data_IF_035318296921
#
_entry.id   IF_035318296921
#
_cell.length_a   1.000
_cell.length_b   1.000
_cell.length_c   1.000
_cell.angle_alpha   90.00
_cell.angle_beta   90.00
_cell.angle_gamma   90.00
#
_symmetry.space_group_name_H-M   'P 1'
#
loop_
_entity.id
_entity.type
_entity.pdbx_description
1 polymer ?
#
# COMPACT_ATOMS: atom_id res chain seq x y z
N UNK A 1 18.62 -0.08 21.30
CA UNK A 1 19.00 -1.80 22.02
C UNK A 1 18.09 -2.01 22.04
N UNK A 2 18.41 -3.77 21.72
CA UNK A 2 17.35 -4.93 22.47
C UNK A 2 16.95 -5.14 23.89
N UNK A 3 15.87 -4.99 24.74
CA UNK A 3 15.57 -5.17 26.03
C UNK A 3 16.30 -6.91 26.38
N UNK A 4 17.09 -6.81 27.37
CA UNK A 4 17.20 -8.14 27.67
C UNK A 4 16.79 -8.99 28.79
N UNK A 5 16.84 -10.12 28.78
CA UNK A 5 16.22 -10.88 30.24
C UNK A 5 17.29 -10.84 31.39
N UNK A 6 17.45 -11.15 32.64
CA UNK A 6 18.15 -11.61 33.58
C UNK A 6 19.25 -12.70 33.41
N UNK A 7 18.85 -13.41 32.58
CA UNK A 7 19.90 -14.96 32.73
C UNK A 7 20.52 -14.03 30.83
N UNK A 8 20.62 -12.87 30.50
CA UNK A 8 21.63 -12.17 29.06
C UNK A 8 20.77 -12.41 28.05
N UNK A 9 20.19 -13.03 27.77
CA UNK A 9 18.93 -12.83 26.28
C UNK A 9 18.07 -12.49 25.62
N UNK A 10 18.07 -12.16 24.86
CA UNK A 10 17.05 -11.17 24.14
C UNK A 10 15.49 -11.35 24.86
N UNK A 11 14.62 -10.41 25.19
CA UNK A 11 13.27 -10.43 25.50
C UNK A 11 12.49 -10.97 24.78
N UNK A 12 11.80 -11.70 24.29
CA UNK A 12 10.39 -12.01 23.51
C UNK A 12 9.51 -10.93 24.27
N UNK A 13 9.63 -9.60 23.85
CA UNK A 13 8.53 -8.96 23.87
C UNK A 13 7.89 -7.74 22.54
N UNK A 14 7.01 -7.34 22.76
CA UNK A 14 6.10 -6.95 21.44
C UNK A 14 7.47 -5.36 21.09
N UNK A 15 8.16 -4.99 22.04
CA UNK A 15 9.11 -3.62 21.99
C UNK A 15 10.28 -4.37 21.66
N UNK A 16 10.68 -4.94 21.54
CA UNK A 16 11.77 -5.82 21.11
C UNK A 16 11.41 -5.65 19.51
N UNK A 17 10.17 -6.92 19.18
CA UNK A 17 10.05 -6.98 17.99
C UNK A 17 9.75 -5.41 16.95
N UNK A 18 9.22 -5.00 17.56
CA UNK A 18 9.30 -3.17 16.79
C UNK A 18 10.46 -2.62 16.38
N UNK A 19 11.17 -2.40 17.75
CA UNK A 19 12.93 -1.85 17.60
C UNK A 19 13.52 -2.74 16.25
N UNK A 20 13.33 -4.37 16.28
CA UNK A 20 13.84 -5.17 15.25
C UNK A 20 13.18 -3.99 13.71
N UNK A 21 12.14 -4.35 13.34
CA UNK A 21 11.15 -4.05 12.03
C UNK A 21 11.60 -3.06 11.99
N UNK A 22 11.33 -1.69 12.95
CA UNK A 22 11.99 -0.15 12.52
C UNK A 22 13.20 -0.52 12.18
N UNK A 23 14.61 -0.84 13.04
CA UNK A 23 15.99 -0.93 12.77
C UNK A 23 16.94 -2.03 11.44
N UNK A 24 16.35 -3.12 11.84
CA UNK A 24 16.85 -4.02 10.75
C UNK A 24 16.70 -3.81 8.89
N UNK A 25 18.29 -3.80 8.56
CA UNK A 25 18.19 -3.38 7.36
C UNK A 25 17.50 -4.34 6.42
N UNK A 26 17.30 -5.10 6.76
CA UNK A 26 16.20 -6.15 5.76
C UNK A 26 14.85 -5.66 5.90
N UNK A 27 14.34 -5.44 7.51
CA UNK A 27 13.31 -5.46 7.85
C UNK A 27 12.32 -4.00 7.72
N UNK A 28 13.18 -2.83 8.18
CA UNK A 28 12.78 -2.04 8.18
C UNK A 28 12.05 -0.78 6.85
N UNK A 29 11.04 -0.43 6.56
CA UNK A 29 10.20 -0.08 5.96
C UNK A 29 9.87 -1.59 5.23
N UNK A 30 9.80 -2.44 5.51
CA UNK A 30 9.67 -3.25 4.35
C UNK A 30 7.70 -3.98 4.53
N UNK A 31 7.34 -3.40 5.49
CA UNK A 31 6.01 -4.01 5.60
C UNK A 31 5.28 -2.41 5.91
N UNK A 32 3.98 -2.93 4.88
CA UNK A 32 3.10 -1.25 4.99
C UNK A 32 1.72 -2.04 4.92
N UNK A 33 0.86 -1.22 5.71
CA UNK A 33 -0.36 -1.66 5.67
C UNK A 33 -1.19 -1.09 4.06
N UNK A 34 -1.73 -1.37 2.78
CA UNK A 34 -2.25 -1.04 1.91
C UNK A 34 -3.45 -0.49 2.59
N UNK A 35 -3.83 0.85 2.08
CA UNK A 35 -5.07 1.09 2.47
C UNK A 35 -6.82 1.02 1.60
N UNK A 36 -6.35 0.68 0.46
CA UNK A 36 -7.02 0.58 -1.12
C UNK A 36 -7.54 -1.01 -0.65
N UNK A 37 -6.98 -2.01 0.12
CA UNK A 37 -7.28 -3.45 -0.60
C UNK A 37 -7.32 -4.19 1.51
N UNK A 38 -7.29 -2.80 2.15
CA UNK A 38 -7.51 -3.29 3.80
C UNK A 38 -6.33 -4.34 4.52
N UNK A 39 -4.82 -4.89 3.36
CA UNK A 39 -3.84 -6.15 3.58
C UNK A 39 -2.82 -5.32 4.23
N UNK A 40 -2.17 -6.35 4.65
CA UNK A 40 -0.51 -6.09 4.84
C UNK A 40 0.18 -6.26 3.62
N UNK A 41 0.96 -5.68 3.52
CA UNK A 41 1.74 -5.73 2.23
C UNK A 41 3.15 -5.75 2.42
N UNK A 42 4.10 -6.55 1.91
CA UNK A 42 5.58 -6.34 2.02
C UNK A 42 6.15 -5.74 0.68
N UNK A 43 6.49 -4.75 0.74
CA UNK A 43 6.62 -3.41 -0.05
C UNK A 43 8.56 -3.70 -0.27
N UNK A 44 8.81 -4.47 -0.33
CA UNK A 44 10.68 -4.38 -0.13
C UNK A 44 10.92 -6.06 -0.04
N UNK A 45 11.91 -6.14 -1.12
CA UNK A 45 12.66 -7.40 -1.06
C UNK A 45 13.07 -7.74 0.38
N UNK A 46 12.52 -9.02 1.01
CA UNK A 46 13.32 -9.57 2.31
C UNK A 46 13.96 -10.80 2.59
N UNK A 47 15.03 -11.06 1.69
CA UNK A 47 15.74 -12.20 1.36
C UNK A 47 15.51 -12.93 0.15
N UNK A 48 13.75 -13.46 0.19
CA UNK A 48 13.93 -14.70 -0.52
C UNK A 48 12.72 -14.00 -1.68
N UNK A 49 12.80 -14.62 -2.83
CA UNK A 49 11.98 -15.09 -3.71
C UNK A 49 9.83 -14.41 -3.59
N UNK A 50 9.31 -13.77 -4.22
CA UNK A 50 7.94 -13.75 -3.88
C UNK A 50 6.95 -12.97 -4.97
N UNK A 51 6.32 -13.86 -5.24
CA UNK A 51 4.90 -13.71 -6.36
C UNK A 51 3.88 -12.50 -5.89
N UNK A 52 3.96 -12.05 -5.13
CA UNK A 52 2.95 -10.84 -4.72
C UNK A 52 3.24 -9.72 -3.53
N UNK A 53 2.49 -9.01 -3.38
CA UNK A 53 2.46 -7.76 -2.44
C UNK A 53 2.18 -8.06 -1.06
N UNK A 54 1.12 -8.83 -1.11
CA UNK A 54 -0.33 -9.68 0.01
C UNK A 54 1.05 -10.45 1.17
N UNK A 55 1.17 -10.09 2.33
CA UNK A 55 1.66 -10.71 3.30
C UNK A 55 1.00 -12.19 3.61
N UNK A 56 1.85 -12.77 2.76
CA UNK A 56 1.29 -14.86 3.04
C UNK A 56 1.61 -15.75 4.33
N UNK A 57 1.51 -16.68 4.38
CA UNK A 57 1.65 -17.73 5.58
C UNK A 57 3.10 -18.03 5.34
N UNK A 58 3.54 -18.25 4.32
CA UNK A 58 4.85 -18.28 3.81
C UNK A 58 5.85 -17.68 4.23
N UNK A 59 5.46 -15.78 4.13
CA UNK A 59 6.10 -14.88 4.46
C UNK A 59 6.06 -15.45 5.44
N UNK A 60 5.01 -15.17 7.16
CA UNK A 60 5.25 -15.21 8.37
C UNK A 60 6.30 -15.92 8.90
N UNK A 61 6.27 -17.25 7.95
CA UNK A 61 7.08 -18.47 8.15
C UNK A 61 8.65 -18.15 7.93
N UNK A 62 9.08 -17.52 7.17
CA UNK A 62 10.20 -17.02 6.81
C UNK A 62 10.54 -15.64 7.67
N UNK A 63 9.98 -15.06 8.13
CA UNK A 63 10.11 -13.70 9.08
C UNK A 63 10.56 -14.04 10.56
N UNK A 64 9.53 -15.37 10.59
CA UNK A 64 9.42 -15.80 12.32
C UNK A 64 11.19 -16.97 12.28
N UNK A 65 11.70 -17.39 11.31
CA UNK A 65 12.57 -17.98 10.89
C UNK A 65 13.65 -17.26 11.67
N UNK A 66 13.81 -15.93 10.33
CA UNK A 66 14.70 -15.12 10.14
C UNK A 66 15.19 -14.59 12.02
N UNK A 67 14.04 -13.95 12.26
CA UNK A 67 13.54 -13.18 13.72
C UNK A 67 14.49 -14.25 14.78
N UNK A 68 13.99 -15.38 14.90
CA UNK A 68 14.72 -16.65 15.76
C UNK A 68 15.83 -16.80 15.63
N UNK A 69 16.30 -17.05 13.93
CA UNK A 69 17.98 -16.88 14.04
C UNK A 69 18.78 -16.14 14.14
N UNK A 70 18.15 -14.75 14.16
CA UNK A 70 19.32 -13.46 14.27
C UNK A 70 19.07 -12.77 15.10
N UNK A 71 18.01 -13.11 15.87
CA UNK A 71 17.30 -12.55 17.54
C UNK A 71 16.89 -12.97 18.24
N UNK A 72 17.31 -14.24 18.52
CA UNK A 72 16.29 -15.44 19.58
C UNK A 72 14.53 -14.73 19.31
N UNK A 73 14.10 -14.06 18.69
CA UNK A 73 12.81 -13.84 19.00
C UNK A 73 11.85 -14.54 18.33
N UNK A 74 11.23 -15.51 19.24
CA UNK A 74 10.62 -16.86 18.97
C UNK A 74 9.35 -16.76 19.09
N UNK A 75 8.53 -15.87 19.55
CA UNK A 75 7.11 -15.23 20.02
C UNK A 75 6.34 -14.95 18.62
N UNK A 76 5.92 -15.75 18.25
CA UNK A 76 4.43 -15.45 16.78
C UNK A 76 3.91 -14.30 17.09
N UNK A 77 2.90 -14.84 18.21
CA UNK A 77 1.87 -13.88 18.48
C UNK A 77 2.73 -12.43 18.96
N UNK A 78 3.96 -11.97 19.03
CA UNK A 78 4.38 -10.88 19.40
C UNK A 78 4.73 -10.20 18.16
N UNK A 79 5.67 -10.90 17.70
CA UNK A 79 5.93 -10.72 16.14
C UNK A 79 4.74 -10.52 15.14
N UNK A 80 3.54 -10.95 15.39
CA UNK A 80 2.37 -10.64 14.39
C UNK A 80 2.00 -9.09 15.07
N UNK A 81 1.83 -9.04 16.57
CA UNK A 81 1.09 -7.45 16.74
C UNK A 81 1.88 -7.35 16.81
N UNK A 82 3.17 -6.82 16.33
CA UNK A 82 4.85 -5.88 16.17
C UNK A 82 4.31 -5.57 14.28
N UNK A 83 4.40 -6.84 13.37
CA UNK A 83 3.92 -6.85 12.19
C UNK A 83 2.60 -5.70 11.83
N UNK A 84 1.40 -6.13 12.81
CA UNK A 84 0.54 -4.90 12.58
C UNK A 84 0.75 -3.05 12.67
N UNK A 85 1.26 -3.22 14.14
CA UNK A 85 1.65 -2.09 14.64
C UNK A 85 2.80 -1.36 13.54
N UNK A 86 4.14 -1.58 13.27
CA UNK A 86 4.58 -0.98 11.86
C UNK A 86 4.30 -1.24 10.55
N UNK A 87 3.33 -2.15 10.17
CA UNK A 87 2.48 -1.98 8.79
C UNK A 87 1.76 -1.02 8.69
N UNK A 88 0.67 -0.32 10.13
CA UNK A 88 -0.45 0.50 10.07
C UNK A 88 1.01 2.08 10.50
N UNK A 89 1.89 2.10 10.95
CA UNK A 89 3.01 3.34 10.86
C UNK A 89 3.35 3.91 8.94
N UNK A 90 3.71 2.48 8.40
CA UNK A 90 3.91 2.62 6.89
C UNK A 90 3.06 2.24 6.23
N UNK A 91 1.96 2.80 6.25
CA UNK A 91 0.76 3.05 5.84
C UNK A 91 0.77 3.49 4.30
N UNK A 92 0.15 3.13 2.90
CA UNK A 92 0.14 4.24 1.95
C UNK A 92 -0.82 3.69 1.21
N UNK A 93 -1.79 4.60 0.13
CA UNK A 93 -2.67 4.29 -0.46
C UNK A 93 -2.21 4.42 -2.05
N UNK A 94 -2.20 3.00 -3.23
CA UNK A 94 -1.43 3.50 -4.28
C UNK A 94 -2.09 4.14 -4.93
N UNK A 95 -3.56 4.50 -5.06
CA UNK A 95 -3.90 5.44 -6.35
C UNK A 95 -3.59 7.06 -5.12
N UNK A 96 -4.07 7.11 -4.09
CA UNK A 96 -3.61 8.32 -4.05
C UNK A 96 -2.22 9.16 -4.14
N UNK A 97 -1.27 7.85 -3.50
CA UNK A 97 0.38 8.42 -3.81
C UNK A 97 0.25 8.55 -5.37
N UNK A 98 -0.04 7.57 -6.06
CA UNK A 98 -0.01 7.62 -7.53
C UNK A 98 -0.85 9.08 -8.39
N UNK A 99 -1.83 9.53 -7.47
CA UNK A 99 -2.31 10.72 -8.31
C UNK A 99 -1.77 12.05 -7.61
N UNK A 100 -0.72 12.39 -6.49
CA UNK A 100 -0.31 12.92 -5.78
C UNK A 100 1.37 13.24 -6.65
N UNK A 101 1.34 12.39 -6.81
CA UNK A 101 2.84 12.41 -7.90
C UNK A 101 2.61 12.78 -8.77
N UNK A 102 1.44 13.32 -9.73
CA UNK A 102 1.35 13.34 -10.79
C UNK A 102 1.69 15.01 -10.75
N UNK A 103 2.33 15.30 -12.06
CA UNK A 103 2.26 16.88 -12.41
C UNK A 103 2.09 17.15 -13.86
N UNK A 104 1.05 18.24 -13.73
CA UNK A 104 0.50 18.21 -14.94
C UNK A 104 1.53 18.99 -16.18
N UNK A 105 1.54 18.48 -17.44
CA UNK A 105 2.53 19.12 -18.05
C UNK A 105 1.43 20.56 -19.22
N UNK A 106 0.80 20.62 -18.94
CA UNK A 106 -0.34 21.73 -19.84
C UNK A 106 -0.66 21.10 -20.98
N UNK A 107 -0.68 19.80 -21.20
CA UNK A 107 -1.07 19.53 -22.05
C UNK A 107 -3.07 18.98 -22.09
N UNK A 108 -3.90 19.94 -22.99
CA UNK A 108 -5.36 19.43 -22.46
C UNK A 108 -5.68 18.31 -23.16
N UNK A 109 -5.19 16.99 -22.49
CA UNK A 109 -5.52 15.61 -22.60
C UNK A 109 -7.22 15.32 -23.04
N UNK A 110 -7.96 15.52 -22.36
CA UNK A 110 -9.01 14.75 -22.00
C UNK A 110 -9.97 15.46 -22.56
N UNK A 111 -10.37 17.06 -23.89
CA UNK A 111 -10.58 17.47 -24.32
C UNK A 111 -10.41 16.70 -25.84
N UNK A 112 -9.78 15.76 -26.05
CA UNK A 112 -9.78 15.23 -27.31
C UNK A 112 -9.69 13.52 -26.75
N UNK A 113 -9.89 13.07 -25.71
CA UNK A 113 -9.81 11.81 -25.55
C UNK A 113 -10.75 11.01 -25.90
N UNK A 114 -11.86 11.37 -26.03
CA UNK A 114 -13.05 10.54 -26.26
C UNK A 114 -13.23 10.51 -27.93
N UNK A 115 -12.66 11.21 -28.44
CA UNK A 115 -12.64 11.63 -29.96
C UNK A 115 -11.88 10.71 -30.79
N UNK A 116 -10.25 10.92 -30.26
CA UNK A 116 -9.37 10.36 -30.54
C UNK A 116 -9.00 8.71 -30.29
N UNK A 117 -9.71 8.19 -28.97
CA UNK A 117 -9.70 6.43 -28.59
C UNK A 117 -10.96 5.98 -29.00
N UNK A 118 -11.96 7.06 -29.01
CA UNK A 118 -13.76 6.49 -29.26
C UNK A 118 -14.39 6.59 -30.67
N UNK A 119 -14.07 7.17 -31.26
CA UNK A 119 -14.41 8.16 -32.21
C UNK A 119 -16.11 9.04 -32.27
N UNK A 120 -15.98 9.49 -30.41
CA UNK A 120 -17.19 10.72 -30.25
C UNK A 120 -17.39 11.97 -30.37
N UNK A 121 -18.53 12.71 -30.85
CA UNK A 121 -17.70 14.41 -31.52
C UNK A 121 -17.13 15.06 -30.47
N UNK A 122 -16.27 15.87 -30.99
CA UNK A 122 -15.40 16.57 -30.22
C UNK A 122 -16.12 17.95 -29.71
N UNK A 123 -16.70 17.63 -28.81
CA UNK A 123 -17.79 18.85 -28.22
C UNK A 123 -17.31 19.31 -27.27
N UNK A 124 -18.31 20.42 -26.60
CA UNK A 124 -18.14 20.89 -24.81
C UNK A 124 -18.98 20.13 -24.34
N UNK A 125 -20.33 19.15 -24.79
CA UNK A 125 -20.41 17.93 -23.56
C UNK A 125 -19.77 17.01 -23.77
N UNK A 126 -19.30 16.49 -24.70
CA UNK A 126 -18.47 15.42 -24.57
C UNK A 126 -17.12 15.46 -23.91
N UNK A 127 -16.71 16.84 -23.64
CA UNK A 127 -15.35 17.40 -23.00
C UNK A 127 -15.39 17.40 -21.39
N UNK A 128 -17.13 17.66 -21.08
CA UNK A 128 -17.30 18.02 -19.70
C UNK A 128 -17.83 16.44 -18.71
N UNK A 129 -18.54 15.66 -19.80
CA UNK A 129 -19.30 14.48 -19.79
C UNK A 129 -17.83 13.60 -19.13
N UNK A 130 -16.73 13.55 -19.95
CA UNK A 130 -15.51 13.02 -19.63
C UNK A 130 -14.91 13.13 -18.65
N UNK A 131 -14.64 14.98 -18.50
CA UNK A 131 -14.10 15.32 -17.17
C UNK A 131 -14.56 15.37 -15.75
N UNK A 132 -16.50 15.45 -15.69
CA UNK A 132 -17.29 15.17 -14.60
C UNK A 132 -16.50 13.37 -14.07
N UNK A 133 -16.78 12.72 -15.19
CA UNK A 133 -16.01 11.13 -14.86
C UNK A 133 -15.39 11.18 -14.04
N UNK A 134 -14.44 11.64 -14.68
CA UNK A 134 -12.66 11.64 -14.27
C UNK A 134 -12.65 12.14 -12.49
N UNK A 135 -13.38 13.46 -12.39
CA UNK A 135 -13.25 14.59 -11.28
C UNK A 135 -13.89 13.53 -10.56
N UNK A 136 -14.96 12.84 -10.65
CA UNK A 136 -15.72 11.90 -9.67
C UNK A 136 -14.88 10.68 -9.35
N UNK A 137 -14.31 9.88 -10.10
CA UNK A 137 -13.24 8.64 -9.98
C UNK A 137 -11.87 9.38 -8.98
N UNK A 138 -11.57 10.41 -9.14
CA UNK A 138 -10.45 11.42 -8.72
C UNK A 138 -11.19 11.22 -6.88
N UNK A 139 -12.35 12.15 -6.77
CA UNK A 139 -13.50 12.63 -5.46
C UNK A 139 -13.15 10.93 -5.16
N UNK A 140 -13.59 10.03 -5.47
CA UNK A 140 -13.87 8.88 -4.64
C UNK A 140 -12.43 8.33 -4.02
N UNK A 141 -11.62 8.31 -4.75
CA UNK A 141 -9.64 7.82 -4.58
C UNK A 141 -9.70 8.58 -3.02
N UNK A 142 -10.07 10.11 -2.96
CA UNK A 142 -9.58 10.72 -1.50
C UNK A 142 -10.59 10.68 -0.61
N UNK A 143 -12.03 10.17 -1.06
CA UNK A 143 -13.50 10.13 -0.21
C UNK A 143 -14.02 8.89 -0.68
N UNK A 144 -13.51 8.22 0.11
CA UNK A 144 -14.30 6.75 -0.01
C UNK A 144 -15.93 6.73 0.89
N UNK A 145 -16.66 6.42 0.23
CA UNK A 145 -18.27 6.61 0.79
C UNK A 145 -18.61 7.71 0.26
N UNK A 146 -18.22 8.65 -0.51
CA UNK A 146 -18.95 9.83 -1.35
C UNK A 146 -19.62 9.05 -2.42
N UNK A 147 -20.85 9.53 -2.59
CA UNK A 147 -21.94 9.58 -3.94
C UNK A 147 -21.13 10.04 -5.06
N UNK A 148 -21.63 9.27 -6.09
CA UNK A 148 -21.00 9.11 -7.41
C UNK A 148 -22.12 8.56 -8.16
N UNK A 149 -23.09 9.09 -8.78
CA UNK A 149 -24.37 8.33 -9.77
C UNK A 149 -24.35 8.64 -10.66
N UNK A 150 -23.40 9.27 -11.56
CA UNK A 150 -22.89 9.32 -12.72
C UNK A 150 -22.82 8.14 -13.42
N UNK A 151 -22.79 7.74 -14.61
CA UNK A 151 -22.21 6.41 -15.59
C UNK A 151 -21.94 7.24 -16.74
N UNK A 152 -20.98 7.07 -17.52
CA UNK A 152 -20.17 7.13 -18.60
C UNK A 152 -21.18 6.28 -19.73
N UNK A 153 -21.53 6.56 -20.62
CA UNK A 153 -22.44 5.25 -21.49
C UNK A 153 -21.65 5.94 -22.92
N UNK A 154 -20.80 4.72 -23.60
CA UNK A 154 -20.89 4.89 -25.37
C UNK A 154 -21.93 4.21 -25.97
N UNK A 155 -22.67 4.81 -26.70
CA UNK A 155 -24.29 4.59 -27.38
C UNK A 155 -23.40 4.33 -28.74
N UNK A 156 -23.00 3.94 -29.66
CA UNK A 156 -22.57 3.41 -30.61
C UNK A 156 -22.62 2.57 -31.97
#
# INVERSE_FOLDING_TARGET
MLESTEKGGVRNSIRNCLTVFQNDPLLSGAIAKNLLTERTDIIKPIGYHRTGTAITDTDMNYLLLYLEETYGLTSEKKIAAAIGIVANENSYHPIRDYLNGLTWDGTERIRTCLHHFLGADSDQYTYEALRLFLLGAIHRAFHPGCKFEFMLCRVG
#
